data_IF_430918598315
#
_entry.id   IF_430918598315
#
_cell.length_a   1.000
_cell.length_b   1.000
_cell.length_c   1.000
_cell.angle_alpha   90.00
_cell.angle_beta   90.00
_cell.angle_gamma   90.00
#
_symmetry.space_group_name_H-M   'P 1'
#
loop_
_entity.id
_entity.type
_entity.pdbx_description
1 polymer ?
#
# COMPACT_ATOMS: atom_id res chain seq x y z
N UNK A 1 -39.77 -15.30 -0.11
CA UNK A 1 -38.74 -15.69 0.65
C UNK A 1 -37.58 -15.05 -0.20
N UNK A 2 -37.74 -15.08 -1.80
CA UNK A 2 -36.45 -15.05 -2.55
C UNK A 2 -36.59 -13.20 -2.56
N UNK A 3 -37.50 -12.55 -2.33
CA UNK A 3 -37.89 -10.98 -2.42
C UNK A 3 -37.08 -10.60 -1.10
N UNK A 4 -37.36 -11.05 0.23
CA UNK A 4 -36.48 -10.80 1.51
C UNK A 4 -34.94 -11.24 1.05
N UNK A 5 -34.87 -12.38 0.43
CA UNK A 5 -32.88 -12.53 0.35
C UNK A 5 -32.75 -11.76 -0.70
N UNK A 6 -33.12 -11.12 -1.70
CA UNK A 6 -32.63 -9.78 -2.60
C UNK A 6 -32.72 -8.59 -1.55
N UNK A 7 -33.86 -8.52 -1.09
CA UNK A 7 -33.69 -7.09 -0.34
C UNK A 7 -32.35 -6.87 0.87
N UNK A 8 -31.89 -8.12 1.41
CA UNK A 8 -31.05 -8.29 2.76
C UNK A 8 -29.91 -7.87 1.96
N UNK A 9 -29.58 -9.03 0.88
CA UNK A 9 -28.33 -8.44 0.00
C UNK A 9 -28.19 -7.47 -0.95
N UNK A 10 -28.96 -6.75 -1.13
CA UNK A 10 -28.83 -5.31 -1.89
C UNK A 10 -28.61 -4.18 -0.55
N UNK A 11 -29.22 -4.24 0.48
CA UNK A 11 -28.84 -3.62 1.47
C UNK A 11 -27.71 -3.82 2.22
N UNK A 12 -26.92 -4.88 2.15
CA UNK A 12 -25.60 -5.08 2.89
C UNK A 12 -24.43 -4.36 1.55
N UNK A 13 -24.35 -5.12 0.06
CA UNK A 13 -23.65 -4.37 -0.76
C UNK A 13 -23.64 -2.93 -0.58
N UNK A 14 -25.06 -1.73 -0.29
CA UNK A 14 -24.92 -0.51 -0.20
C UNK A 14 -24.12 -0.48 0.88
N UNK A 15 -24.10 -1.11 1.53
CA UNK A 15 -23.38 -0.40 3.15
C UNK A 15 -22.13 -0.61 2.87
N UNK A 16 -21.79 -1.63 2.08
CA UNK A 16 -20.02 -2.43 1.97
C UNK A 16 -19.50 -1.16 1.21
N UNK A 17 -20.23 -0.61 0.25
CA UNK A 17 -20.11 0.51 -0.83
C UNK A 17 -19.69 1.59 0.42
N UNK A 18 -20.46 2.15 1.53
CA UNK A 18 -20.58 3.25 1.83
C UNK A 18 -18.93 3.23 2.53
N UNK A 19 -18.39 1.78 3.08
CA UNK A 19 -17.00 1.69 4.05
C UNK A 19 -16.35 1.99 3.25
N UNK A 20 -16.33 1.54 1.92
CA UNK A 20 -15.09 1.71 0.98
C UNK A 20 -14.91 3.42 0.58
N UNK A 21 -16.35 3.96 0.91
CA UNK A 21 -16.38 5.94 0.82
C UNK A 21 -15.43 6.39 1.93
N UNK A 22 -15.22 5.80 2.70
CA UNK A 22 -14.94 6.10 4.56
C UNK A 22 -13.94 6.40 4.31
N UNK A 23 -13.28 8.06 4.83
CA UNK A 23 -11.93 8.42 4.77
C UNK A 23 -11.03 7.49 6.16
N UNK A 24 -12.17 7.15 7.18
CA UNK A 24 -11.36 6.20 7.69
C UNK A 24 -10.73 4.51 7.08
N UNK A 25 -11.63 3.94 6.32
CA UNK A 25 -11.19 3.03 5.44
C UNK A 25 -9.89 3.30 4.87
N UNK A 26 -10.16 4.24 3.82
CA UNK A 26 -8.84 4.90 2.80
C UNK A 26 -7.65 5.06 3.68
N UNK A 27 -7.70 5.84 5.15
CA UNK A 27 -6.61 6.16 5.67
C UNK A 27 -5.98 4.55 5.95
N UNK A 28 -6.63 3.55 6.90
CA UNK A 28 -6.62 2.42 7.34
C UNK A 28 -5.80 1.06 6.70
N UNK A 29 -6.75 1.25 5.39
CA UNK A 29 -6.52 0.85 4.12
C UNK A 29 -5.01 1.45 3.93
N UNK A 30 -4.67 2.67 3.66
CA UNK A 30 -3.16 3.56 3.02
C UNK A 30 -1.82 2.79 4.34
N UNK A 31 -2.63 2.63 5.92
CA UNK A 31 -1.53 2.23 6.41
C UNK A 31 -1.01 0.29 6.53
N UNK A 32 -1.96 -0.33 5.64
CA UNK A 32 -1.80 -1.76 5.41
C UNK A 32 -1.04 -1.73 4.17
N UNK A 33 -1.32 -1.33 3.01
CA UNK A 33 -0.86 -1.19 2.00
C UNK A 33 0.53 -0.50 2.46
N UNK A 34 1.15 0.43 3.35
CA UNK A 34 2.39 0.62 3.00
C UNK A 34 3.23 -0.12 3.86
N UNK A 35 2.46 -1.14 5.15
CA UNK A 35 3.22 -2.45 5.61
C UNK A 35 3.50 -3.25 4.16
N UNK A 36 2.30 -3.59 3.43
CA UNK A 36 2.63 -4.16 2.22
C UNK A 36 3.91 -4.11 1.40
N UNK A 37 3.87 -2.74 1.07
CA UNK A 37 5.04 -2.46 0.47
C UNK A 37 6.94 -2.71 1.22
N UNK A 38 6.40 -2.48 3.16
CA UNK A 38 7.51 -2.79 3.80
C UNK A 38 7.66 -4.00 3.95
N UNK A 39 7.45 -5.27 3.07
CA UNK A 39 7.13 -6.49 3.37
C UNK A 39 8.20 -7.08 2.49
N UNK A 40 9.43 -7.94 3.41
CA UNK A 40 10.50 -8.61 2.61
C UNK A 40 10.46 -9.39 1.93
N UNK A 41 9.28 -10.31 1.73
CA UNK A 41 8.65 -10.99 0.76
C UNK A 41 8.02 -10.27 -0.74
N UNK A 42 7.88 -9.32 -0.24
CA UNK A 42 7.09 -8.75 -1.99
C UNK A 42 8.44 -8.31 -2.87
N UNK A 43 8.62 -9.45 -3.72
CA UNK A 43 9.06 -9.83 -4.80
C UNK A 43 8.95 -8.80 -6.30
N UNK A 44 7.75 -8.20 -6.19
CA UNK A 44 7.57 -7.32 -7.38
C UNK A 44 7.34 -5.75 -6.98
N UNK A 45 8.33 -5.28 -7.08
CA UNK A 45 8.24 -3.74 -7.07
C UNK A 45 7.90 -2.65 -7.94
N UNK A 46 7.89 -3.30 -8.91
CA UNK A 46 7.87 -2.09 -10.30
C UNK A 46 6.49 -2.28 -11.12
N UNK A 47 6.39 -4.09 -11.12
CA UNK A 47 5.34 -4.65 -12.39
C UNK A 47 4.69 -5.24 -11.40
N UNK A 48 3.44 -5.65 -11.53
CA UNK A 48 2.20 -6.61 -10.89
C UNK A 48 1.98 -5.87 -9.85
N UNK A 49 2.23 -5.05 -9.11
CA UNK A 49 2.43 -5.24 -7.72
C UNK A 49 1.02 -4.71 -7.59
N UNK A 50 0.24 -3.67 -7.96
CA UNK A 50 -1.10 -3.10 -7.61
C UNK A 50 -1.99 -4.92 -7.60
N UNK A 51 -1.60 -6.03 -8.94
CA UNK A 51 -2.51 -7.23 -9.10
C UNK A 51 -2.12 -7.94 -8.16
N UNK A 52 -0.71 -8.13 -7.52
CA UNK A 52 -0.38 -9.04 -6.42
C UNK A 52 -1.37 -8.44 -5.15
N UNK A 53 -0.88 -6.99 -4.48
CA UNK A 53 -1.42 -6.69 -3.62
C UNK A 53 -2.56 -6.88 -3.36
N UNK A 54 -3.37 -6.77 -4.51
CA UNK A 54 -4.59 -6.81 -4.74
C UNK A 54 -5.56 -8.62 -5.10
N UNK A 55 -4.71 -9.19 -5.69
CA UNK A 55 -4.87 -10.59 -5.11
C UNK A 55 -4.74 -11.01 -3.49
N UNK A 56 -3.70 -10.52 -3.21
CA UNK A 56 -3.13 -10.81 -1.68
C UNK A 56 -4.35 -10.14 -0.81
N UNK A 57 -4.96 -9.39 -1.05
CA UNK A 57 -5.97 -8.30 -0.23
C UNK A 57 -7.38 -9.37 -0.37
N UNK A 58 -7.94 -9.87 -1.52
CA UNK A 58 -8.88 -10.67 -1.66
C UNK A 58 -8.60 -11.93 -0.84
N UNK A 59 -7.72 -12.41 -0.36
CA UNK A 59 -7.24 -13.48 0.05
C UNK A 59 -7.30 -13.51 1.98
N UNK A 60 -7.28 -11.98 2.12
CA UNK A 60 -7.32 -11.86 3.37
C UNK A 60 -7.81 -10.58 3.51
N UNK A 61 -9.27 -10.73 3.21
CA UNK A 61 -10.62 -9.49 3.72
C UNK A 61 -9.88 -8.96 5.30
N UNK A 62 -10.06 -9.96 6.02
CA UNK A 62 -10.14 -9.22 7.55
C UNK A 62 -8.32 -8.50 7.84
N UNK A 63 -7.64 -8.79 7.39
CA UNK A 63 -6.32 -8.13 7.64
C UNK A 63 -6.05 -6.85 6.97
N UNK A 64 -6.91 -6.61 5.75
CA UNK A 64 -7.38 -5.28 4.93
C UNK A 64 -8.49 -4.31 5.52
N UNK A 65 -9.53 -5.37 6.27
CA UNK A 65 -10.48 -4.85 6.95
C UNK A 65 -11.80 -4.15 5.38
N UNK A 66 -11.44 -4.77 4.93
CA UNK A 66 -12.85 -4.98 3.46
C UNK A 66 -13.82 -5.63 3.46
N UNK A 67 -15.15 -5.36 3.90
CA UNK A 67 -16.27 -5.90 3.58
C UNK A 67 -16.25 -7.23 2.95
N UNK A 68 -16.58 -8.15 3.26
CA UNK A 68 -16.97 -9.48 2.90
C UNK A 68 -17.40 -9.46 1.20
N UNK A 69 -18.84 -8.71 1.34
CA UNK A 69 -20.02 -8.20 0.77
C UNK A 69 -19.44 -7.70 -0.73
N UNK A 70 -18.55 -6.46 -0.19
CA UNK A 70 -17.55 -5.87 -1.54
C UNK A 70 -16.92 -6.94 -1.92
N UNK A 71 -16.56 -7.79 -2.10
CA UNK A 71 -15.73 -8.66 -2.84
C UNK A 71 -16.96 -9.69 -3.73
N UNK A 72 -18.08 -9.47 -2.99
CA UNK A 72 -18.97 -10.25 -3.89
C UNK A 72 -19.46 -9.63 -5.16
N UNK A 73 -19.57 -8.25 -5.28
CA UNK A 73 -20.49 -7.05 -6.15
C UNK A 73 -19.24 -6.57 -6.63
N UNK A 74 -19.34 -6.72 -8.15
CA UNK A 74 -18.72 -6.21 -9.05
C UNK A 74 -17.89 -4.53 -9.01
N UNK A 75 -19.41 -3.56 -8.70
CA UNK A 75 -18.99 -2.77 -8.60
C UNK A 75 -18.21 -1.74 -7.49
N UNK A 76 -18.51 -2.68 -6.41
CA UNK A 76 -17.58 -2.58 -5.28
C UNK A 76 -16.15 -2.68 -5.47
N UNK A 77 -15.99 -4.05 -6.20
CA UNK A 77 -14.71 -4.69 -6.29
C UNK A 77 -13.63 -3.80 -7.13
N UNK A 78 -14.66 -2.63 -8.59
CA UNK A 78 -14.03 -1.94 -9.09
C UNK A 78 -13.55 -0.85 -8.48
N UNK A 79 -14.66 -0.35 -7.34
CA UNK A 79 -14.40 0.82 -6.73
C UNK A 79 -13.03 0.41 -5.96
N UNK A 80 -13.04 -0.55 -5.62
CA UNK A 80 -11.67 -0.70 -4.37
C UNK A 80 -10.15 -1.18 -5.25
N UNK A 81 -10.82 -1.91 -6.34
CA UNK A 81 -9.10 -2.03 -7.03
C UNK A 81 -8.83 -0.52 -7.56
N UNK A 82 -9.55 0.75 -7.86
CA UNK A 82 -9.50 1.73 -7.83
C UNK A 82 -8.53 2.33 -6.78
N UNK A 83 -9.69 2.33 -5.61
CA UNK A 83 -8.88 3.20 -4.20
C UNK A 83 -7.77 2.27 -4.38
N UNK A 84 -7.48 1.01 -4.30
CA UNK A 84 -5.65 0.50 -3.91
C UNK A 84 -4.74 0.71 -5.17
N UNK A 85 -4.93 0.92 -6.19
CA UNK A 85 -4.23 1.67 -7.34
C UNK A 85 -4.05 2.85 -6.54
N UNK A 86 -4.80 3.98 -5.88
CA UNK A 86 -4.42 5.39 -6.18
C UNK A 86 -3.81 5.63 -4.84
N UNK A 87 -3.92 4.37 -3.76
CA UNK A 87 -3.50 4.54 -2.26
C UNK A 87 -2.34 3.99 -2.62
N UNK A 88 -1.66 2.81 -3.42
CA UNK A 88 -0.52 2.26 -3.23
C UNK A 88 0.37 3.29 -4.15
N UNK A 89 -0.06 4.02 -5.17
CA UNK A 89 0.77 5.12 -5.88
C UNK A 89 0.90 6.31 -4.95
N UNK A 90 0.05 6.61 -4.26
CA UNK A 90 0.20 7.28 -2.94
C UNK A 90 1.68 7.04 -1.95
N UNK A 91 1.46 6.28 -1.64
CA UNK A 91 2.52 5.24 -0.58
C UNK A 91 3.60 5.14 -1.10
N UNK A 92 3.37 4.68 -2.11
CA UNK A 92 4.97 4.68 -3.29
C UNK A 92 5.69 6.15 -3.56
N UNK A 93 5.09 7.13 -3.38
CA UNK A 93 5.79 8.41 -3.68
C UNK A 93 6.04 8.95 -2.59
N UNK A 94 5.07 8.62 -1.47
CA UNK A 94 5.78 9.19 0.36
C UNK A 94 6.59 8.30 0.52
N UNK A 95 7.51 7.29 0.25
CA UNK A 95 7.91 6.42 0.50
C UNK A 95 9.11 7.17 -0.44
N UNK A 96 9.21 7.32 -1.49
CA UNK A 96 10.13 8.00 -2.23
C UNK A 96 11.07 9.23 -1.88
N UNK A 97 9.79 10.15 -1.75
CA UNK A 97 10.52 11.42 -0.92
C UNK A 97 10.92 10.94 0.42
N UNK A 98 10.46 10.34 1.25
CA UNK A 98 11.02 10.28 2.68
C UNK A 98 12.51 9.74 2.09
N UNK A 99 12.95 8.83 1.42
CA UNK A 99 14.02 7.91 1.28
C UNK A 99 15.12 9.40 0.38
N UNK A 100 14.50 9.87 -0.50
CA UNK A 100 15.34 10.87 -1.04
C UNK A 100 15.83 11.89 0.22
N UNK A 101 14.98 12.58 0.66
CA UNK A 101 14.94 13.32 2.39
C UNK A 101 15.74 12.88 2.70
N UNK A 102 15.64 11.53 3.31
CA UNK A 102 16.84 11.10 4.56
C UNK A 102 18.09 10.83 3.53
N UNK A 103 18.59 11.02 2.28
CA UNK A 103 19.74 10.70 1.58
C UNK A 103 20.47 12.06 1.79
N UNK A 104 19.73 13.01 1.49
CA UNK A 104 19.82 14.74 1.23
C UNK A 104 20.57 14.90 2.48
N UNK A 105 19.69 14.95 4.08
CA UNK A 105 19.84 15.27 5.30
C UNK A 105 20.92 14.08 5.65
N UNK A 106 21.46 13.03 5.08
CA UNK A 106 22.45 12.08 5.98
C UNK A 106 21.60 11.60 7.40
N UNK A 107 20.88 11.55 6.99
CA UNK A 107 19.67 10.59 8.10
C UNK A 107 19.93 9.49 8.25
N UNK A 108 20.55 8.59 9.37
CA UNK A 108 20.76 7.38 9.85
C UNK A 108 19.25 6.54 9.29
N UNK A 109 19.90 5.59 9.30
CA UNK A 109 18.64 4.31 8.83
C UNK A 109 17.69 4.27 9.90
N UNK A 110 17.76 4.20 11.12
CA UNK A 110 17.12 4.10 12.27
C UNK A 110 15.68 4.75 11.99
N UNK A 111 16.24 6.27 11.77
CA UNK A 111 15.22 7.18 11.54
C UNK A 111 14.82 7.09 10.53
N UNK A 112 14.78 7.00 9.48
CA UNK A 112 14.64 6.32 7.98
C UNK A 112 13.29 5.29 7.99
N UNK A 113 13.75 4.41 8.81
CA UNK A 113 13.25 3.07 8.67
C UNK A 113 11.78 3.53 9.59
N UNK A 114 12.45 4.09 10.69
CA UNK A 114 10.81 4.39 11.86
C UNK A 114 9.97 5.26 11.00
N UNK A 115 10.09 6.61 10.01
CA UNK A 115 9.35 7.35 9.39
C UNK A 115 8.81 6.79 8.19
N UNK A 116 9.26 5.34 7.68
CA UNK A 116 8.94 4.42 6.49
C UNK A 116 7.60 3.66 6.90
N UNK A 117 8.20 2.92 8.08
CA UNK A 117 6.69 1.86 8.81
C UNK A 117 5.76 2.93 9.76
N UNK A 118 5.94 3.84 9.96
CA UNK A 118 4.72 4.75 10.52
C UNK A 118 4.89 4.42 12.14
N UNK A 119 3.40 3.72 12.47
CA UNK A 119 3.18 3.12 13.79
C UNK A 119 3.61 1.40 13.77
N UNK A 120 4.22 0.56 12.74
CA UNK A 120 4.48 -0.42 12.94
C UNK A 120 5.76 -0.59 13.91
N UNK A 121 5.19 -1.89 15.16
CA UNK A 121 6.18 -1.39 16.17
C UNK A 121 7.32 -2.71 15.65
N UNK A 122 7.57 -3.28 15.42
CA UNK A 122 8.54 -4.38 15.09
C UNK A 122 9.08 -4.21 13.31
N UNK A 123 10.56 -4.10 13.61
CA UNK A 123 11.09 -4.13 12.25
C UNK A 123 12.14 -4.97 12.65
N UNK A 124 12.07 -6.38 12.01
CA UNK A 124 13.15 -7.20 11.83
C UNK A 124 14.31 -7.12 11.14
N UNK A 125 15.02 -7.64 11.05
CA UNK A 125 16.37 -7.61 10.36
C UNK A 125 16.22 -7.73 9.05
N UNK A 126 15.05 -8.57 7.79
CA UNK A 126 14.51 -8.17 6.92
C UNK A 126 14.40 -7.12 6.42
N UNK A 127 13.04 -6.68 6.82
CA UNK A 127 12.45 -5.02 6.68
C UNK A 127 13.95 -4.27 6.73
N UNK A 128 15.11 -3.98 7.61
CA UNK A 128 16.43 -3.00 7.55
C UNK A 128 16.97 -3.61 6.39
N UNK A 129 17.43 -4.86 6.05
CA UNK A 129 17.79 -5.07 4.62
C UNK A 129 16.88 -4.57 3.81
N UNK A 130 15.77 -4.77 3.26
CA UNK A 130 14.74 -4.27 2.39
C UNK A 130 14.73 -2.85 1.83
N UNK A 131 14.79 -2.02 3.42
CA UNK A 131 15.04 -0.30 3.66
C UNK A 131 16.65 0.20 3.00
N UNK A 132 17.39 -0.47 3.59
CA UNK A 132 18.87 -0.38 3.39
C UNK A 132 18.91 -0.43 1.52
N UNK A 133 18.21 -1.31 1.02
CA UNK A 133 18.16 -1.91 -0.26
C UNK A 133 17.51 -0.48 -1.15
N UNK A 134 16.42 -0.23 -0.30
CA UNK A 134 15.66 0.88 -1.04
C UNK A 134 16.79 1.90 -1.35
N UNK A 135 17.26 2.31 -0.56
CA UNK A 135 17.93 3.58 0.21
C UNK A 135 19.30 3.24 -0.99
N UNK A 136 20.11 2.61 -1.20
CA UNK A 136 21.03 2.16 -2.29
C UNK A 136 20.67 2.33 -3.50
N UNK A 137 19.06 1.94 -4.67
CA UNK A 137 18.98 2.14 -5.13
C UNK A 137 18.50 3.25 -5.85
N UNK A 138 17.81 3.92 -4.80
CA UNK A 138 17.61 5.50 -4.88
C UNK A 138 19.26 6.60 -4.91
N UNK A 139 20.06 5.89 -4.38
CA UNK A 139 21.65 7.13 -4.74
C UNK A 139 22.01 6.55 -6.01
N UNK A 140 22.03 5.32 -6.44
CA UNK A 140 22.15 4.88 -7.77
C UNK A 140 21.76 6.19 -8.64
N UNK A 141 20.72 6.13 -8.47
CA UNK A 141 19.33 6.79 -9.48
C UNK A 141 19.64 8.18 -9.31
N UNK A 142 19.83 8.63 -8.49
CA UNK A 142 20.49 10.13 -8.23
C UNK A 142 21.65 10.26 -8.86
N UNK A 143 22.91 9.63 -8.47
CA UNK A 143 23.81 9.72 -9.21
C UNK A 143 23.82 9.46 -10.56
N UNK A 144 23.18 8.88 -11.21
CA UNK A 144 23.06 8.75 -12.66
C UNK A 144 22.03 10.15 -13.07
N UNK A 145 21.76 11.00 -12.80
CA UNK A 145 20.63 11.70 -12.70
C UNK A 145 21.97 12.90 -12.77
N UNK A 146 22.58 13.12 -11.75
CA UNK A 146 23.60 14.39 -12.17
C UNK A 146 24.45 14.11 -12.92
N UNK A 147 25.33 12.95 -13.23
CA UNK A 147 26.00 12.61 -14.33
C UNK A 147 25.36 12.93 -15.90
N UNK A 148 23.99 13.07 -15.83
CA UNK A 148 23.30 13.50 -17.06
C UNK A 148 23.12 14.58 -17.01
N UNK A 149 23.03 15.39 -15.70
CA UNK A 149 22.92 17.11 -15.77
C UNK A 149 24.24 17.37 -16.33
N UNK A 150 25.69 17.09 -15.96
CA UNK A 150 26.82 17.33 -15.89
C UNK A 150 27.38 16.95 -17.16
N UNK A 151 26.66 16.16 -18.18
CA UNK A 151 27.12 15.82 -19.34
C UNK A 151 26.85 16.46 -20.60
#
# INVERSE_FOLDING_TARGET
MAELLRFHSKTQAVEAAKVLESLDFERSLGDRLRACLLSPNLTAYVTDLSTKVFDFSKKNPSVFKIPVEALQDSDAMDQLDVLMKKILTAQRGNMKQKIIASIEKRSDLSTLARSLAGNCTELTMAHWARIAFMVNNSLIDIFQQLISICS
#
